data_IF_939560276409
#
_entry.id   IF_939560276409
#
_cell.length_a   1.000
_cell.length_b   1.000
_cell.length_c   1.000
_cell.angle_alpha   90.00
_cell.angle_beta   90.00
_cell.angle_gamma   90.00
#
_symmetry.space_group_name_H-M   'P 1'
#
loop_
_entity.id
_entity.type
_entity.pdbx_description
1 polymer ?
#
# COMPACT_ATOMS: atom_id res chain seq x y z
N UNK A 1 -30.48 -7.16 25.97
CA UNK A 1 -28.96 -7.17 25.17
C UNK A 1 -28.82 -6.20 24.21
N UNK A 2 -27.69 -5.34 25.04
CA UNK A 2 -27.30 -4.10 24.30
C UNK A 2 -26.01 -4.76 23.63
N UNK A 3 -25.24 -4.81 22.26
CA UNK A 3 -24.07 -4.83 22.17
C UNK A 3 -23.31 -3.93 22.32
N UNK A 4 -22.01 -4.30 23.06
CA UNK A 4 -21.11 -2.71 23.33
C UNK A 4 -20.35 -2.84 21.68
N UNK A 5 -20.71 -1.24 21.59
CA UNK A 5 -20.30 -0.63 20.54
C UNK A 5 -18.60 -0.96 20.49
N UNK A 6 -17.74 -1.34 19.71
CA UNK A 6 -16.36 -1.13 19.60
C UNK A 6 -15.96 0.45 19.73
N UNK A 7 -15.10 0.45 20.67
CA UNK A 7 -14.54 2.01 20.87
C UNK A 7 -13.50 1.82 19.71
N UNK A 8 -13.96 2.88 19.14
CA UNK A 8 -12.96 3.43 17.87
C UNK A 8 -11.68 3.70 18.43
N UNK A 9 -10.53 2.57 17.89
CA UNK A 9 -8.73 2.94 19.00
C UNK A 9 -8.87 4.57 18.17
N UNK A 10 -8.47 5.37 19.38
CA UNK A 10 -7.46 6.41 18.88
C UNK A 10 -6.49 6.31 18.02
N UNK A 11 -5.92 7.49 16.85
CA UNK A 11 -5.14 7.35 15.90
C UNK A 11 -3.75 7.18 17.15
N UNK A 12 -3.21 6.17 16.90
CA UNK A 12 -1.43 6.51 17.47
C UNK A 12 -0.58 7.42 16.87
N UNK A 13 -0.62 8.35 17.77
CA UNK A 13 0.39 9.60 16.65
C UNK A 13 1.88 8.63 16.37
N UNK A 14 2.43 8.62 15.75
CA UNK A 14 3.67 7.99 15.31
C UNK A 14 4.64 8.97 15.77
N UNK A 15 4.73 9.38 16.93
CA UNK A 15 6.05 9.90 17.77
C UNK A 15 7.44 9.96 17.03
N UNK A 16 7.55 9.22 16.16
CA UNK A 16 9.13 9.17 15.85
C UNK A 16 9.22 9.74 14.84
N UNK A 17 8.32 10.43 14.32
CA UNK A 17 8.22 11.07 12.56
C UNK A 17 8.88 10.41 11.72
N UNK A 18 8.61 8.94 11.55
CA UNK A 18 8.31 7.78 10.53
C UNK A 18 7.11 7.37 9.85
N UNK A 19 7.55 7.10 8.45
CA UNK A 19 5.90 6.32 8.35
C UNK A 19 6.90 5.00 7.75
N UNK A 20 5.98 4.03 7.28
CA UNK A 20 6.49 2.53 6.96
C UNK A 20 6.32 3.21 4.99
N UNK A 21 7.01 2.30 4.44
CA UNK A 21 7.46 2.82 2.89
C UNK A 21 7.79 1.07 2.52
N UNK A 22 7.48 0.97 1.06
CA UNK A 22 7.46 -0.75 0.21
C UNK A 22 8.40 -0.05 -1.07
N UNK A 23 8.88 -0.96 -1.22
CA UNK A 23 9.61 -1.40 -2.76
C UNK A 23 8.91 -1.67 -4.02
N UNK A 24 9.59 -2.48 -4.82
CA UNK A 24 9.56 -3.48 -5.83
C UNK A 24 10.17 -4.68 -5.11
N UNK A 25 9.74 -5.51 -4.79
CA UNK A 25 10.49 -6.57 -4.69
C UNK A 25 10.45 -7.74 -6.05
N UNK A 26 9.88 -7.68 -6.89
CA UNK A 26 10.36 -8.89 -7.92
C UNK A 26 9.55 -8.28 -9.06
N UNK A 27 9.79 -8.13 -10.62
CA UNK A 27 8.72 -8.43 -11.22
C UNK A 27 8.16 -9.91 -11.81
N UNK A 28 6.94 -9.57 -12.29
CA UNK A 28 6.33 -11.07 -12.52
C UNK A 28 6.03 -11.25 -13.93
N UNK A 29 5.09 -12.36 -14.06
CA UNK A 29 4.87 -12.74 -15.77
C UNK A 29 3.79 -11.68 -16.37
N UNK A 30 3.57 -11.27 -17.32
CA UNK A 30 2.88 -10.27 -17.63
C UNK A 30 2.70 -9.01 -17.93
N UNK A 31 3.68 -8.85 -17.32
CA UNK A 31 3.70 -7.06 -16.42
C UNK A 31 3.39 -6.63 -15.90
N UNK A 32 2.82 -8.11 -14.22
CA UNK A 32 2.95 -7.85 -13.46
C UNK A 32 4.66 -7.33 -12.60
N UNK A 33 3.76 -6.73 -11.32
CA UNK A 33 4.94 -6.55 -10.20
C UNK A 33 4.82 -7.07 -8.94
N UNK A 34 5.71 -7.57 -8.22
CA UNK A 34 5.56 -7.55 -6.63
C UNK A 34 6.01 -6.35 -5.83
N UNK A 35 5.02 -5.89 -5.55
CA UNK A 35 5.40 -4.70 -4.29
C UNK A 35 5.48 -5.11 -2.53
N UNK A 36 6.10 -4.29 -1.45
CA UNK A 36 5.43 -4.87 -0.57
C UNK A 36 7.03 -4.34 0.62
N UNK A 37 6.54 -5.19 1.51
CA UNK A 37 7.91 -4.36 2.25
C UNK A 37 9.75 -4.41 2.57
N UNK A 38 9.64 -6.11 1.93
CA UNK A 38 10.90 -6.60 2.05
C UNK A 38 11.58 -6.54 3.92
N UNK A 39 12.66 -6.70 3.96
CA UNK A 39 13.65 -6.81 5.41
C UNK A 39 13.58 -5.38 5.96
N UNK A 40 13.39 -4.06 5.18
CA UNK A 40 13.49 -2.28 5.35
C UNK A 40 12.00 -1.71 6.08
N UNK A 41 11.10 -2.55 5.93
CA UNK A 41 9.86 -2.20 6.25
C UNK A 41 9.70 -2.21 7.55
N UNK A 42 8.69 -1.43 8.26
CA UNK A 42 7.96 -1.52 9.21
C UNK A 42 6.57 -0.97 9.76
N UNK A 43 6.43 -1.91 9.42
CA UNK A 43 4.68 -1.34 9.42
C UNK A 43 4.32 -0.88 11.02
N UNK A 44 4.52 -1.26 12.07
CA UNK A 44 4.27 -0.96 13.35
C UNK A 44 4.74 0.61 13.82
N UNK A 45 6.18 0.42 13.25
CA UNK A 45 6.50 1.99 13.75
C UNK A 45 6.98 2.89 13.02
N UNK A 46 6.58 2.51 11.25
CA UNK A 46 7.26 3.19 10.65
C UNK A 46 9.17 3.04 10.41
N UNK A 47 9.94 3.16 9.23
CA UNK A 47 10.97 3.08 8.68
C UNK A 47 11.52 4.11 8.08
N UNK A 48 11.10 5.31 7.55
CA UNK A 48 11.37 6.37 6.81
C UNK A 48 10.53 7.59 7.58
N UNK A 49 11.80 8.44 7.31
CA UNK A 49 11.15 9.86 8.38
C UNK A 49 10.22 10.38 7.02
N UNK A 50 9.54 11.26 7.76
CA UNK A 50 8.30 11.88 7.04
C UNK A 50 8.68 13.16 6.12
N UNK A 51 10.07 13.35 6.23
CA UNK A 51 10.78 14.65 5.92
C UNK A 51 11.43 14.26 4.77
N UNK A 52 11.71 12.92 4.63
CA UNK A 52 11.94 12.65 3.17
C UNK A 52 10.83 12.89 2.04
N UNK A 53 11.42 13.02 0.88
CA UNK A 53 10.75 13.08 -0.56
C UNK A 53 10.61 11.48 -1.33
N UNK A 54 9.73 10.58 -0.90
CA UNK A 54 9.26 9.69 -1.87
C UNK A 54 8.22 9.65 -2.82
N UNK A 55 8.35 8.76 -4.04
CA UNK A 55 7.15 7.99 -4.97
C UNK A 55 6.51 7.64 -3.91
N UNK A 56 5.07 8.14 -4.06
CA UNK A 56 3.46 7.71 -3.56
C UNK A 56 3.09 6.26 -4.35
N UNK A 57 3.11 4.95 -3.56
CA UNK A 57 2.59 4.21 -4.55
C UNK A 57 0.88 3.74 -4.76
N UNK A 58 0.37 3.98 -6.05
CA UNK A 58 -1.00 4.40 -6.35
C UNK A 58 -1.36 2.96 -6.60
N UNK A 59 -2.48 2.37 -6.45
CA UNK A 59 -3.51 1.61 -6.94
C UNK A 59 -4.87 1.99 -7.85
N UNK A 60 -5.00 1.71 -8.85
CA UNK A 60 -6.43 1.14 -9.03
C UNK A 60 -6.93 -0.47 -9.01
N UNK A 61 -8.27 -0.53 -8.89
CA UNK A 61 -8.89 -1.74 -8.45
C UNK A 61 -9.84 -1.76 -9.43
N UNK A 62 -10.08 -2.69 -10.65
CA UNK A 62 -10.65 -2.93 -11.44
C UNK A 62 -11.01 -4.77 -11.46
N UNK A 63 -11.00 -4.99 -10.98
CA UNK A 63 -11.19 -6.54 -10.51
C UNK A 63 -10.86 -8.06 -11.31
N UNK A 64 -9.72 -7.37 -12.12
CA UNK A 64 -9.26 -8.14 -13.47
C UNK A 64 -8.18 -9.82 -12.35
N UNK A 65 -8.51 -11.22 -13.22
CA UNK A 65 -7.91 -11.85 -12.43
C UNK A 65 -6.48 -11.72 -12.51
N UNK A 66 -6.00 -12.45 -11.75
CA UNK A 66 -4.63 -12.87 -11.51
C UNK A 66 -4.24 -13.53 -12.72
N UNK A 67 -3.26 -13.26 -13.52
CA UNK A 67 -2.29 -13.95 -14.49
C UNK A 67 -1.84 -14.94 -14.37
N UNK A 68 -1.45 -16.40 -15.24
CA UNK A 68 -0.92 -17.08 -15.40
C UNK A 68 0.32 -17.26 -15.04
N UNK A 69 0.77 -17.66 -13.35
CA UNK A 69 2.18 -18.18 -13.19
C UNK A 69 1.92 -17.22 -11.50
N UNK A 70 0.93 -15.90 -11.34
CA UNK A 70 1.14 -15.88 -10.04
C UNK A 70 0.07 -16.61 -9.01
N UNK A 71 0.21 -17.43 -8.37
CA UNK A 71 -0.03 -18.15 -6.94
C UNK A 71 -0.36 -17.00 -5.40
N UNK A 72 -1.40 -16.20 -5.78
CA UNK A 72 -1.93 -15.63 -4.82
C UNK A 72 -2.26 -16.29 -2.82
N UNK A 73 -0.99 -15.76 -2.74
CA UNK A 73 -0.78 -16.32 -0.92
C UNK A 73 -1.24 -14.79 0.24
N UNK A 74 -1.06 -15.33 1.63
CA UNK A 74 -1.38 -14.31 2.71
C UNK A 74 -0.24 -13.28 2.96
N UNK A 75 1.03 -13.75 2.13
CA UNK A 75 2.48 -12.57 2.12
C UNK A 75 1.89 -12.06 1.05
N UNK A 76 1.90 -12.85 0.07
CA UNK A 76 1.79 -12.32 -1.87
C UNK A 76 0.44 -12.15 -2.30
N UNK A 77 -0.55 -11.21 -1.95
CA UNK A 77 -1.69 -11.47 -2.54
C UNK A 77 -2.07 -11.28 -3.64
N UNK A 78 -3.09 -10.90 -4.57
CA UNK A 78 -3.19 -10.35 -5.50
C UNK A 78 -4.14 -9.67 -5.68
N UNK A 79 -3.88 -8.09 -6.03
CA UNK A 79 -4.51 -6.50 -5.79
C UNK A 79 -5.55 -6.14 -6.64
N UNK A 80 -5.79 -7.50 -7.73
CA UNK A 80 -7.19 -7.20 -9.15
C UNK A 80 -6.76 -6.14 -9.27
N UNK A 81 -5.74 -5.57 -9.91
CA UNK A 81 -5.68 -4.01 -10.03
C UNK A 81 -4.57 -3.60 -11.17
N UNK A 82 -3.73 -2.52 -10.91
CA UNK A 82 -2.66 -2.05 -11.55
C UNK A 82 -2.13 -1.63 -10.60
N UNK A 83 -0.95 -1.18 -10.47
CA UNK A 83 0.14 -0.16 -9.43
C UNK A 83 1.02 0.87 -10.36
N UNK A 84 0.94 2.01 -10.16
CA UNK A 84 1.97 3.07 -10.33
C UNK A 84 2.98 3.70 -9.42
N UNK A 85 3.90 4.49 -9.44
CA UNK A 85 4.93 5.40 -8.43
C UNK A 85 4.36 6.55 -9.05
N UNK A 86 4.27 7.53 -7.97
CA UNK A 86 4.16 9.29 -8.28
C UNK A 86 5.45 9.32 -8.47
N UNK A 87 5.63 11.04 -9.09
CA UNK A 87 6.55 11.55 -8.59
C UNK A 87 7.01 12.12 -7.11
N UNK A 88 7.96 11.72 -6.58
CA UNK A 88 8.51 12.24 -5.22
C UNK A 88 7.62 13.25 -4.45
N UNK A 89 7.03 12.81 -3.12
CA UNK A 89 6.47 14.10 -2.10
C UNK A 89 6.78 13.37 -0.56
N UNK A 90 7.28 14.68 -0.54
CA UNK A 90 7.37 14.41 1.49
C UNK A 90 6.24 13.84 1.79
N UNK A 91 6.83 13.00 2.57
CA UNK A 91 5.53 12.29 3.68
C UNK A 91 4.25 13.78 4.89
N UNK A 92 5.51 14.49 5.36
CA UNK A 92 4.42 16.00 6.02
C UNK A 92 3.41 16.26 4.72
N UNK A 93 3.42 15.97 3.85
CA UNK A 93 2.42 16.65 2.70
C UNK A 93 1.68 15.87 2.97
N UNK A 94 1.38 14.88 3.39
CA UNK A 94 0.85 13.52 3.61
C UNK A 94 -0.33 13.88 4.57
N UNK A 95 -1.65 14.18 4.68
CA UNK A 95 -2.06 14.59 5.94
C UNK A 95 -2.97 13.81 6.61
N UNK A 96 -3.36 12.62 5.87
CA UNK A 96 -4.58 11.44 5.66
C UNK A 96 -4.05 11.03 3.98
N UNK A 97 -5.28 9.96 4.62
CA UNK A 97 -5.51 8.74 3.93
C UNK A 97 -6.23 9.84 2.57
N UNK A 98 -7.34 10.60 2.66
CA UNK A 98 -7.91 11.47 1.39
C UNK A 98 -7.20 12.35 0.65
N UNK A 99 -5.78 12.41 1.39
CA UNK A 99 -5.28 13.71 0.65
C UNK A 99 -4.23 12.56 0.09
N UNK A 100 -3.73 11.46 0.47
CA UNK A 100 -2.90 10.83 -0.70
C UNK A 100 -3.32 10.11 -1.54
N UNK A 101 -4.69 9.44 -1.22
CA UNK A 101 -5.93 9.16 -2.29
C UNK A 101 -5.95 10.15 -3.60
N UNK A 102 -6.15 11.55 -3.11
CA UNK A 102 -6.11 12.72 -4.05
C UNK A 102 -5.14 12.71 -5.24
N UNK A 103 -4.20 12.50 -4.52
CA UNK A 103 -2.36 12.46 -5.09
C UNK A 103 -2.30 11.05 -5.99
N UNK A 104 -3.24 10.71 -5.86
CA UNK A 104 -2.95 9.39 -6.46
C UNK A 104 -4.19 9.66 -7.74
N UNK A 105 -5.17 10.34 -7.55
CA UNK A 105 -6.30 10.80 -8.58
C UNK A 105 -5.90 11.64 -9.49
N UNK A 106 -4.91 12.43 -8.73
CA UNK A 106 -4.63 13.75 -9.83
C UNK A 106 -3.70 13.28 -10.46
N UNK A 107 -3.00 12.48 -9.95
CA UNK A 107 -1.50 11.55 -10.57
C UNK A 107 -2.11 10.96 -12.26
N UNK A 108 -3.41 9.88 -11.97
CA UNK A 108 -3.48 8.95 -13.13
C UNK A 108 -5.03 8.88 -13.59
N UNK A 109 -5.90 10.07 -12.61
CA UNK A 109 -7.43 10.06 -13.09
C UNK A 109 -8.44 9.03 -12.03
N UNK A 110 -9.57 8.88 -12.16
CA UNK A 110 -10.43 8.47 -11.04
C UNK A 110 -10.38 7.28 -10.63
N UNK A 111 -10.44 6.85 -9.98
CA UNK A 111 -10.11 5.05 -9.11
C UNK A 111 -8.94 5.05 -8.48
N UNK A 112 -7.86 6.08 -8.86
CA UNK A 112 -6.33 5.53 -8.42
C UNK A 112 -6.53 6.43 -6.90
N UNK A 113 -6.04 5.11 -6.10
CA UNK A 113 -5.88 5.91 -4.44
C UNK A 113 -4.59 5.33 -4.41
N UNK A 114 -4.31 5.56 -2.88
CA UNK A 114 -2.98 5.02 -2.19
C UNK A 114 -2.98 3.55 -1.89
N UNK A 115 -1.77 2.41 -2.65
CA UNK A 115 -1.95 1.29 -2.23
C UNK A 115 -1.75 1.40 -0.69
N UNK A 116 -2.29 -0.05 0.03
CA UNK A 116 -2.79 -0.08 1.27
C UNK A 116 -2.04 -1.87 1.64
N UNK A 117 -2.06 -1.96 2.63
CA UNK A 117 -0.96 -3.08 3.46
C UNK A 117 -1.56 -4.47 2.98
N UNK A 118 -3.04 -4.43 3.28
CA UNK A 118 -3.83 -5.40 2.75
C UNK A 118 -4.35 -5.30 1.53
N UNK A 119 -3.95 -4.46 0.59
CA UNK A 119 -4.71 -4.81 -1.01
C UNK A 119 -4.49 -6.44 -1.35
N UNK A 120 -3.58 -7.03 -1.11
CA UNK A 120 -3.85 -8.27 -1.57
C UNK A 120 -4.74 -9.15 -1.40
N UNK A 121 -5.52 -9.84 -2.40
CA UNK A 121 -6.32 -10.41 -2.18
C UNK A 121 -5.96 -12.13 -2.02
N UNK A 122 -6.80 -13.07 -1.79
CA UNK A 122 -5.71 -14.77 -1.42
C UNK A 122 -6.84 -15.47 -1.32
N UNK A 123 -6.98 -16.94 -1.66
CA UNK A 123 -8.05 -18.01 -1.21
C UNK A 123 -9.11 -18.20 -2.40
N UNK A 124 -10.19 -18.93 -2.06
CA UNK A 124 -10.93 -19.36 -3.00
C UNK A 124 -11.60 -18.05 -3.05
N UNK A 125 -12.06 -17.73 -4.76
CA UNK A 125 -12.66 -16.37 -4.94
C UNK A 125 -11.66 -15.07 -4.59
N UNK A 126 -10.34 -15.04 -4.05
CA UNK A 126 -9.97 -13.79 -3.63
C UNK A 126 -11.08 -13.27 -2.89
N UNK A 127 -11.42 -13.79 -2.05
CA UNK A 127 -12.45 -13.64 -0.39
C UNK A 127 -11.12 -13.04 0.71
N UNK A 128 -10.19 -13.84 1.23
CA UNK A 128 -9.45 -13.08 1.63
C UNK A 128 -8.17 -11.79 1.79
N UNK A 129 -7.95 -11.18 2.53
CA UNK A 129 -6.85 -9.95 2.56
C UNK A 129 -5.88 -10.41 3.43
N UNK A 130 -4.92 -10.22 2.48
CA UNK A 130 -3.46 -10.86 3.17
C UNK A 130 -2.71 -9.23 3.70
N UNK A 131 -1.47 -9.29 3.62
CA UNK A 131 -0.40 -8.03 4.08
C UNK A 131 0.89 -8.59 3.68
N UNK A 132 1.71 -7.73 3.75
CA UNK A 132 3.45 -7.48 3.64
C UNK A 132 3.82 -7.32 2.67
N UNK A 133 2.68 -8.05 1.26
CA UNK A 133 3.16 -7.72 -0.44
C UNK A 133 2.29 -8.05 -1.00
N UNK A 134 1.83 -7.67 -2.18
CA UNK A 134 0.63 -7.82 -3.10
C UNK A 134 1.39 -7.87 -4.55
N UNK A 135 1.03 -8.92 -5.58
CA UNK A 135 1.11 -8.74 -7.08
C UNK A 135 0.23 -7.87 -7.29
N UNK A 136 0.21 -7.28 -8.29
CA UNK A 136 -0.39 -5.97 -9.80
C UNK A 136 -0.29 -6.18 -10.70
N UNK A 137 -0.75 -5.81 -11.76
CA UNK A 137 -0.10 -4.94 -13.09
C UNK A 137 0.36 -3.89 -12.65
N UNK A 138 1.37 -3.48 -13.59
CA UNK A 138 2.04 -2.07 -13.33
C UNK A 138 3.80 -2.05 -14.04
N UNK A 139 4.28 -1.22 -13.85
CA UNK A 139 5.72 -0.97 -13.98
C UNK A 139 6.13 -0.08 -12.55
N UNK A 140 6.82 -0.45 -11.87
CA UNK A 140 7.21 0.56 -10.40
C UNK A 140 9.05 0.82 -10.94
N UNK A 141 9.47 1.74 -10.80
CA UNK A 141 11.16 1.77 -10.79
C UNK A 141 11.74 1.08 -9.75
N UNK A 142 12.68 0.29 -10.10
CA UNK A 142 13.96 -1.18 -9.19
C UNK A 142 14.55 0.16 -8.15
N UNK A 143 14.55 -0.68 -6.98
CA UNK A 143 15.08 0.13 -6.25
C UNK A 143 14.76 1.34 -5.30
N UNK A 144 13.39 1.44 -5.92
CA UNK A 144 12.29 2.57 -5.27
C UNK A 144 11.46 2.31 -4.31
N UNK A 145 12.10 3.40 -3.13
CA UNK A 145 11.04 3.15 -1.73
C UNK A 145 9.56 4.01 -2.08
N UNK A 146 8.56 3.73 -1.71
CA UNK A 146 7.08 4.39 -1.72
C UNK A 146 6.70 4.33 -0.56
N UNK A 147 5.90 5.52 -0.38
CA UNK A 147 4.82 5.58 0.62
C UNK A 147 3.93 4.83 0.32
N UNK A 148 3.45 3.97 1.50
CA UNK A 148 2.38 3.13 1.23
C UNK A 148 1.60 3.13 2.75
N UNK A 149 0.09 2.75 2.30
CA UNK A 149 -0.79 2.58 3.88
C UNK A 149 -0.76 1.35 4.20
N UNK A 150 -1.13 1.97 5.67
CA UNK A 150 -1.38 0.97 6.71
C UNK A 150 -2.82 1.66 7.64
N UNK A 151 -3.91 0.95 7.34
CA UNK A 151 -5.00 0.98 8.29
C UNK A 151 -5.42 0.78 9.61
N UNK A 152 -4.75 0.39 9.82
CA UNK A 152 -4.97 -0.87 11.09
C UNK A 152 -3.86 -0.92 12.18
N UNK A 153 -2.05 -0.04 11.85
CA UNK A 153 -1.14 0.27 12.60
C UNK A 153 -1.08 2.13 12.21
N UNK A 154 -0.32 2.29 13.27
CA UNK A 154 0.00 3.76 13.09
C UNK A 154 1.62 3.80 12.30
N UNK A 155 1.26 3.48 11.07
CA UNK A 155 2.28 3.84 10.34
C UNK A 155 2.62 4.52 9.19
N UNK A 156 1.37 5.40 8.84
CA UNK A 156 1.53 6.13 7.79
C UNK A 156 2.00 7.90 7.85
N UNK A 157 1.98 8.58 7.47
CA UNK A 157 2.74 9.78 7.12
C UNK A 157 2.13 10.86 8.27
N UNK A 158 0.67 10.53 8.31
CA UNK A 158 -0.34 11.52 8.55
C UNK A 158 -0.12 10.86 10.73
N UNK A 159 0.15 9.86 10.84
CA UNK A 159 -0.04 9.48 12.00
C UNK A 159 0.88 10.29 12.69
#
# INVERSE_FOLDING_TARGET
>A
MTTPAAAAAAPSVNANGKAMTWTLLADGPSGTVQVGGGPLSNAYQGDTATTTALPLLCLRIDGRPAPAGITPGFYAGWARGTVAATGPIRGTRLTGRAVADAVCANNFGAGWRMAEFHDGKYGPDLQNSGGWSFWAYGDVPLGTRFWTAIDDQPANPWN
#
